data_IF_346151041318
#
_entry.id   IF_346151041318
#
_cell.length_a   1.000
_cell.length_b   1.000
_cell.length_c   1.000
_cell.angle_alpha   90.00
_cell.angle_beta   90.00
_cell.angle_gamma   90.00
#
_symmetry.space_group_name_H-M   'P 1'
#
loop_
_entity.id
_entity.type
_entity.pdbx_description
1 polymer ?
#
# COMPACT_ATOMS: atom_id res chain seq x y z
N UNK A 1 -54.11 18.92 10.99
CA UNK A 1 -53.70 17.35 11.28
C UNK A 1 -52.10 18.21 11.64
N UNK A 2 -51.14 17.83 12.93
CA UNK A 2 -49.83 17.74 13.80
C UNK A 2 -48.82 17.08 12.01
N UNK A 3 -48.35 17.92 11.85
CA UNK A 3 -47.00 17.26 10.98
C UNK A 3 -45.98 17.39 11.60
N UNK A 4 -45.16 15.99 10.65
CA UNK A 4 -44.07 15.94 11.67
C UNK A 4 -42.88 15.86 10.28
N UNK A 5 -41.84 16.38 10.94
CA UNK A 5 -40.65 16.81 10.22
C UNK A 5 -39.32 16.08 10.44
N UNK A 6 -38.61 15.95 9.52
CA UNK A 6 -37.21 15.16 9.23
C UNK A 6 -36.07 16.34 9.16
N UNK A 7 -35.73 17.04 10.71
CA UNK A 7 -35.52 17.70 11.04
C UNK A 7 -33.72 17.94 10.47
N UNK A 8 -32.94 16.85 10.40
CA UNK A 8 -31.57 16.43 9.81
C UNK A 8 -31.63 16.24 7.94
N UNK A 9 -32.81 16.03 7.56
CA UNK A 9 -32.82 15.28 5.97
C UNK A 9 -32.48 16.64 5.18
N UNK A 10 -31.59 16.18 3.59
CA UNK A 10 -31.11 16.96 3.08
C UNK A 10 -32.05 17.27 2.01
N UNK A 11 -33.25 15.52 1.71
CA UNK A 11 -34.27 16.00 0.45
C UNK A 11 -35.46 14.92 0.84
N UNK A 12 -36.45 15.27 1.10
CA UNK A 12 -37.91 14.26 1.12
C UNK A 12 -38.64 14.54 -0.16
N UNK A 13 -38.70 13.57 -0.56
CA UNK A 13 -39.93 13.38 -1.42
C UNK A 13 -41.09 12.11 -0.82
N UNK A 14 -41.74 12.88 -1.58
CA UNK A 14 -43.62 11.77 -1.81
C UNK A 14 -43.28 10.45 -2.49
N UNK A 15 -43.17 9.33 -2.29
CA UNK A 15 -43.21 8.19 -3.10
C UNK A 15 -44.78 8.05 -4.37
N UNK A 16 -44.58 8.42 -5.40
CA UNK A 16 -45.21 8.02 -6.79
C UNK A 16 -45.49 7.38 -7.22
N UNK A 17 -46.57 5.93 -7.37
CA UNK A 17 -46.54 5.03 -8.03
C UNK A 17 -47.59 4.40 -8.11
N UNK A 18 -49.15 4.43 -9.12
CA UNK A 18 -48.63 5.44 -9.87
C UNK A 18 -49.09 7.19 -9.98
N UNK A 19 -50.04 6.67 -8.11
CA UNK A 19 -50.38 8.17 -7.31
C UNK A 19 -49.41 8.40 -6.29
N UNK A 20 -49.81 9.19 -5.55
CA UNK A 20 -49.00 9.85 -4.47
C UNK A 20 -49.34 8.53 -3.40
N UNK A 21 -48.35 8.12 -2.87
CA UNK A 21 -48.62 6.76 -1.83
C UNK A 21 -48.60 7.64 -0.38
N UNK A 22 -49.86 7.95 -0.15
CA UNK A 22 -50.20 8.51 1.00
C UNK A 22 -51.86 7.85 1.29
N UNK A 23 -52.00 7.89 2.49
CA UNK A 23 -53.28 7.24 3.09
C UNK A 23 -53.68 7.55 4.52
N UNK A 24 -54.70 8.03 4.52
CA UNK A 24 -55.42 8.41 5.43
C UNK A 24 -56.50 8.26 6.27
N UNK A 25 -56.48 7.24 7.43
CA UNK A 25 -57.97 7.01 8.15
C UNK A 25 -58.68 8.14 9.58
N UNK A 26 -59.52 8.11 9.45
CA UNK A 26 -60.06 8.40 10.65
C UNK A 26 -60.72 7.78 11.58
N UNK A 27 -60.75 7.46 12.81
CA UNK A 27 -61.61 6.01 13.00
C UNK A 27 -62.77 7.58 14.50
N UNK A 28 -64.06 6.87 14.68
CA UNK A 28 -64.99 7.08 15.21
C UNK A 28 -64.65 8.29 16.22
N UNK A 29 -63.38 7.40 16.91
CA UNK A 29 -62.88 7.70 18.45
C UNK A 29 -61.91 9.20 18.84
N UNK A 30 -61.99 9.36 17.31
CA UNK A 30 -60.51 10.49 17.28
C UNK A 30 -59.70 10.20 16.57
N UNK A 31 -59.51 9.01 16.53
CA UNK A 31 -57.90 8.72 16.23
C UNK A 31 -57.64 8.61 14.80
N UNK A 32 -56.61 9.33 14.23
CA UNK A 32 -56.31 9.55 12.86
C UNK A 32 -54.99 8.56 12.68
N UNK A 33 -55.09 7.95 11.75
CA UNK A 33 -54.22 7.05 11.09
C UNK A 33 -53.88 7.45 9.79
N UNK A 34 -52.01 7.78 9.97
CA UNK A 34 -51.86 8.41 8.39
C UNK A 34 -50.03 7.33 8.13
N UNK A 35 -50.31 6.88 7.20
CA UNK A 35 -49.20 6.48 6.26
C UNK A 35 -48.87 7.14 4.82
N UNK A 36 -48.03 7.54 5.17
CA UNK A 36 -46.88 8.06 3.79
C UNK A 36 -45.85 7.01 3.40
N UNK A 37 -45.67 6.93 2.25
CA UNK A 37 -43.79 6.43 1.86
C UNK A 37 -43.55 7.36 1.30
N UNK A 38 -41.87 7.39 2.03
CA UNK A 38 -41.56 8.64 2.08
C UNK A 38 -39.63 8.20 1.16
N UNK A 39 -39.39 8.68 0.58
CA UNK A 39 -37.66 8.84 0.02
C UNK A 39 -37.29 9.81 0.99
N UNK A 40 -36.42 9.25 2.10
CA UNK A 40 -36.15 10.54 2.57
C UNK A 40 -34.28 10.51 2.40
N UNK A 41 -33.37 11.23 2.56
CA UNK A 41 -31.72 11.01 2.47
C UNK A 41 -31.24 12.32 3.38
N UNK A 42 -30.59 11.22 4.40
CA UNK A 42 -30.15 12.20 5.53
C UNK A 42 -28.80 11.94 5.73
N UNK A 43 -28.25 12.94 6.66
CA UNK A 43 -26.60 12.35 6.90
C UNK A 43 -26.09 11.38 7.54
N UNK A 44 -25.50 10.87 7.36
CA UNK A 44 -24.48 9.81 7.53
C UNK A 44 -23.05 9.92 8.35
N UNK A 45 -22.68 9.48 9.48
CA UNK A 45 -21.40 9.88 10.43
C UNK A 45 -20.31 8.69 9.63
N UNK A 46 -19.73 9.27 9.07
CA UNK A 46 -18.72 7.90 8.52
C UNK A 46 -17.38 8.36 9.15
N UNK A 47 -16.97 7.40 9.98
CA UNK A 47 -15.64 6.74 10.40
C UNK A 47 -14.97 5.98 9.85
N UNK A 48 -14.14 6.34 8.72
CA UNK A 48 -13.08 5.72 7.99
C UNK A 48 -11.77 5.50 8.32
N UNK A 49 -11.89 5.59 9.68
CA UNK A 49 -10.20 5.36 10.57
C UNK A 49 -9.77 4.05 10.27
N UNK A 50 -10.84 3.03 9.98
CA UNK A 50 -10.18 1.43 10.04
C UNK A 50 -10.70 0.88 9.02
N UNK A 51 -10.87 1.92 7.64
CA UNK A 51 -11.31 1.76 6.53
C UNK A 51 -10.30 0.21 5.65
N UNK A 52 -10.78 -0.50 5.34
CA UNK A 52 -12.28 -1.04 4.94
C UNK A 52 -13.13 -1.69 5.81
N UNK A 53 -12.86 -1.68 7.16
CA UNK A 53 -13.67 -2.73 8.02
C UNK A 53 -14.26 -1.56 8.87
N UNK A 54 -14.52 -0.70 8.58
CA UNK A 54 -15.68 0.55 8.97
C UNK A 54 -16.91 0.40 9.22
N UNK A 55 -17.63 1.04 10.64
CA UNK A 55 -18.79 0.96 10.96
C UNK A 55 -19.25 2.36 10.99
N UNK A 56 -20.33 2.55 9.64
CA UNK A 56 -21.00 3.72 9.67
C UNK A 56 -21.93 3.81 10.47
N UNK A 57 -22.77 5.08 11.20
CA UNK A 57 -24.21 5.14 11.73
C UNK A 57 -25.03 6.37 10.43
N UNK A 58 -26.04 6.02 10.33
CA UNK A 58 -27.41 7.11 9.94
C UNK A 58 -28.01 7.52 10.77
N UNK A 59 -28.02 8.67 10.95
CA UNK A 59 -29.22 9.11 12.21
C UNK A 59 -29.94 9.80 11.52
N UNK A 60 -31.43 9.49 11.52
CA UNK A 60 -32.77 10.36 11.19
C UNK A 60 -33.62 10.91 12.17
N UNK A 61 -33.47 12.62 12.26
CA UNK A 61 -34.21 12.69 13.77
C UNK A 61 -36.08 13.10 13.25
N UNK A 62 -36.95 12.72 13.79
CA UNK A 62 -38.19 12.91 13.63
C UNK A 62 -38.72 13.90 14.48
N UNK A 63 -39.38 14.98 14.58
CA UNK A 63 -40.35 16.21 15.21
C UNK A 63 -41.25 16.68 14.59
N UNK A 64 -42.24 17.45 15.32
CA UNK A 64 -43.19 18.09 15.11
C UNK A 64 -43.03 19.49 14.77
N UNK A 65 -43.23 19.87 13.43
CA UNK A 65 -42.82 21.32 12.67
C UNK A 65 -43.35 22.37 13.77
N UNK A 66 -44.87 22.48 13.54
CA UNK A 66 -45.60 23.45 13.96
C UNK A 66 -46.16 23.56 15.46
N UNK A 67 -45.64 22.30 16.54
CA UNK A 67 -46.21 22.54 17.61
C UNK A 67 -45.28 21.98 18.45
N UNK A 68 -44.96 22.33 19.61
CA UNK A 68 -44.21 22.09 20.48
C UNK A 68 -44.58 21.17 21.65
N UNK A 69 -43.78 20.77 22.33
CA UNK A 69 -44.68 19.45 23.43
C UNK A 69 -45.61 19.62 24.13
N UNK A 70 -45.93 21.03 24.47
CA UNK A 70 -47.22 21.18 25.57
C UNK A 70 -48.30 20.98 24.67
N UNK A 71 -48.13 20.95 23.23
CA UNK A 71 -49.30 20.99 22.07
C UNK A 71 -49.32 19.59 21.52
N UNK A 72 -48.39 18.89 21.43
CA UNK A 72 -48.40 17.94 21.04
C UNK A 72 -47.00 16.73 21.01
N UNK A 73 -47.09 15.91 22.09
CA UNK A 73 -46.22 14.74 22.59
C UNK A 73 -45.94 13.81 21.46
N UNK A 74 -44.30 13.84 20.96
CA UNK A 74 -44.25 12.50 19.99
C UNK A 74 -43.55 11.47 20.84
N UNK A 75 -44.20 10.09 20.69
CA UNK A 75 -43.98 9.06 21.23
C UNK A 75 -43.79 8.04 20.21
N UNK A 76 -42.97 7.28 20.79
CA UNK A 76 -43.00 5.82 20.04
C UNK A 76 -44.03 4.57 19.98
N UNK A 77 -44.21 4.06 19.23
CA UNK A 77 -45.02 2.85 19.83
C UNK A 77 -44.60 1.97 20.20
N UNK A 78 -45.22 1.45 21.53
CA UNK A 78 -44.73 0.79 22.96
C UNK A 78 -43.98 -0.91 22.07
N UNK A 79 -44.68 -1.37 20.92
CA UNK A 79 -44.26 -2.52 20.49
C UNK A 79 -43.66 -2.25 19.44
N UNK A 80 -42.18 -2.95 19.34
CA UNK A 80 -41.54 -2.59 17.80
C UNK A 80 -41.39 -1.83 16.40
N UNK A 81 -41.58 -0.44 17.30
CA UNK A 81 -41.79 0.80 16.69
C UNK A 81 -41.26 1.17 15.57
N UNK A 82 -39.83 0.49 15.42
CA UNK A 82 -38.98 0.82 14.20
C UNK A 82 -38.30 -0.97 13.69
N UNK A 83 -38.78 -1.11 12.23
CA UNK A 83 -38.45 -2.16 11.94
C UNK A 83 -38.01 -2.23 10.30
N UNK A 84 -37.18 -3.08 10.33
CA UNK A 84 -36.56 -3.48 8.79
C UNK A 84 -37.61 -4.07 7.81
N UNK A 85 -38.19 -3.84 6.54
CA UNK A 85 -38.77 -4.85 5.95
C UNK A 85 -37.87 -5.68 4.64
N UNK A 86 -37.11 -4.77 4.47
CA UNK A 86 -35.72 -5.40 3.55
C UNK A 86 -34.91 -6.10 4.21
N UNK A 87 -34.17 -6.86 3.10
CA UNK A 87 -33.40 -7.87 3.57
C UNK A 87 -32.26 -6.70 4.22
N UNK A 88 -31.86 -7.26 5.37
CA UNK A 88 -30.78 -6.00 6.19
C UNK A 88 -29.07 -6.55 5.30
N UNK A 89 -29.07 -6.77 4.46
CA UNK A 89 -27.88 -6.86 3.61
C UNK A 89 -27.99 -6.04 1.90
N UNK A 90 -27.33 -5.07 1.54
CA UNK A 90 -27.22 -4.30 1.09
C UNK A 90 -25.71 -4.72 0.11
N UNK A 91 -25.65 -4.27 -1.00
CA UNK A 91 -24.31 -4.57 -2.16
C UNK A 91 -22.84 -4.32 -1.23
N UNK A 92 -23.42 -3.12 -0.58
CA UNK A 92 -21.81 -3.06 0.08
C UNK A 92 -21.79 -2.96 1.54
N UNK A 93 -23.02 -2.90 2.40
CA UNK A 93 -23.36 -2.91 3.41
C UNK A 93 -24.09 -3.26 3.87
N UNK A 94 -23.88 -3.93 5.32
CA UNK A 94 -25.41 -5.20 6.09
C UNK A 94 -24.99 -4.16 7.59
N UNK A 95 -26.59 -3.50 7.35
CA UNK A 95 -27.44 -3.68 8.77
C UNK A 95 -27.07 -4.42 9.83
N UNK A 96 -26.41 -3.50 10.17
CA UNK A 96 -26.12 -4.64 12.02
C UNK A 96 -27.47 -4.26 12.81
N UNK A 97 -27.48 -3.31 13.08
CA UNK A 97 -28.57 -2.46 14.31
C UNK A 97 -29.07 -1.36 14.22
N UNK A 98 -30.55 -1.90 14.54
CA UNK A 98 -31.58 -0.47 14.28
C UNK A 98 -31.97 -0.31 15.76
N UNK A 99 -31.35 1.61 15.90
CA UNK A 99 -31.42 1.54 17.84
C UNK A 99 -32.66 3.30 17.62
N UNK A 100 -33.42 3.29 18.58
CA UNK A 100 -34.81 4.56 18.71
C UNK A 100 -34.50 4.89 19.79
N UNK A 101 -34.38 6.32 19.85
CA UNK A 101 -34.27 7.11 21.29
C UNK A 101 -35.47 7.94 21.34
N UNK A 102 -35.64 8.89 22.11
CA UNK A 102 -36.73 9.50 22.57
C UNK A 102 -36.36 10.76 23.20
N UNK A 103 -35.70 11.32 22.64
CA UNK A 103 -35.36 12.70 23.41
C UNK A 103 -36.33 13.75 23.24
N UNK A 104 -36.02 15.60 24.39
CA UNK A 104 -36.52 16.83 24.35
C UNK A 104 -35.56 17.82 24.03
N UNK A 105 -35.67 18.46 22.97
CA UNK A 105 -34.75 19.89 23.15
C UNK A 105 -35.79 20.77 23.16
N UNK A 106 -34.72 21.73 24.00
CA UNK A 106 -34.90 23.29 23.94
C UNK A 106 -34.96 23.76 23.10
N UNK A 107 -35.88 24.56 22.45
CA UNK A 107 -35.63 25.44 21.51
C UNK A 107 -36.02 26.88 22.62
N UNK A 108 -36.01 28.55 21.91
CA UNK A 108 -36.19 29.38 22.10
C UNK A 108 -37.74 29.60 22.59
N UNK A 109 -38.51 29.04 21.32
CA UNK A 109 -40.07 28.75 21.79
C UNK A 109 -40.79 27.67 22.62
N UNK A 110 -39.48 27.13 22.95
CA UNK A 110 -40.15 25.72 23.98
C UNK A 110 -39.54 24.50 23.87
N UNK A 111 -39.97 24.05 24.66
CA UNK A 111 -39.61 22.31 24.53
C UNK A 111 -40.15 21.33 23.23
N UNK A 112 -39.28 21.09 22.75
CA UNK A 112 -39.71 19.69 21.09
C UNK A 112 -39.44 18.55 21.59
N UNK A 113 -40.65 17.43 21.77
CA UNK A 113 -40.24 15.51 21.89
C UNK A 113 -39.26 15.65 20.05
N UNK A 114 -38.10 14.72 20.58
CA UNK A 114 -37.57 14.51 19.09
C UNK A 114 -38.14 13.25 19.05
N UNK A 115 -37.83 12.24 18.34
CA UNK A 115 -37.62 10.46 17.80
C UNK A 115 -37.00 10.36 16.79
N UNK A 116 -35.63 9.95 17.23
CA UNK A 116 -34.37 9.66 16.56
C UNK A 116 -34.53 7.95 16.38
N UNK A 117 -34.38 8.08 15.07
CA UNK A 117 -33.42 6.28 14.31
C UNK A 117 -32.25 6.48 14.40
N UNK A 118 -31.25 5.27 14.52
CA UNK A 118 -29.91 5.56 14.86
C UNK A 118 -29.78 4.09 13.92
N UNK A 119 -29.67 3.68 12.70
CA UNK A 119 -29.09 2.78 11.91
C UNK A 119 -27.29 2.75 11.32
N UNK A 120 -27.08 1.41 11.89
CA UNK A 120 -25.49 1.04 12.47
C UNK A 120 -25.62 -0.42 10.86
N UNK A 121 -24.61 0.35 10.29
CA UNK A 121 -24.05 -0.16 9.17
C UNK A 121 -22.33 -0.96 8.96
N UNK A 122 -22.00 -1.95 8.66
CA UNK A 122 -20.79 -2.78 8.92
C UNK A 122 -20.13 -2.53 7.11
N UNK A 123 -19.21 -2.44 6.56
CA UNK A 123 -18.97 -2.49 5.46
C UNK A 123 -18.66 -4.25 5.01
N UNK A 124 -19.27 -4.32 3.91
CA UNK A 124 -18.38 -5.61 3.15
C UNK A 124 -17.07 -5.87 2.66
N UNK A 125 -16.06 -5.95 3.25
CA UNK A 125 -14.58 -5.69 2.98
C UNK A 125 -14.34 -6.73 1.86
N UNK A 126 -14.66 -7.66 1.67
CA UNK A 126 -14.23 -8.87 0.99
C UNK A 126 -13.50 -8.45 -0.79
N UNK A 127 -14.41 -7.53 -1.15
CA UNK A 127 -14.42 -6.57 -2.40
C UNK A 127 -12.94 -5.82 -1.96
N UNK A 128 -12.51 -5.41 -1.36
CA UNK A 128 -11.21 -4.70 -0.98
C UNK A 128 -10.28 -5.15 -0.48
N UNK A 129 -10.40 -6.62 -0.27
CA UNK A 129 -9.48 -7.31 -0.14
C UNK A 129 -9.08 -8.00 -1.48
N UNK A 130 -9.79 -8.59 -2.14
CA UNK A 130 -9.34 -8.98 -3.34
C UNK A 130 -8.69 -8.20 -4.59
N UNK A 131 -9.67 -7.01 -4.46
CA UNK A 131 -9.01 -6.19 -5.50
C UNK A 131 -7.88 -5.03 -5.43
N UNK A 132 -7.58 -4.94 -3.75
CA UNK A 132 -6.61 -3.85 -3.97
C UNK A 132 -5.68 -4.36 -2.79
N UNK A 133 -5.36 -4.97 -1.36
CA UNK A 133 -4.81 -5.85 -0.94
C UNK A 133 -3.94 -7.30 -1.50
N UNK A 134 -4.62 -7.83 -2.25
CA UNK A 134 -3.97 -9.04 -3.23
C UNK A 134 -2.81 -8.53 -4.18
N UNK A 135 -3.32 -7.64 -5.09
CA UNK A 135 -2.69 -6.81 -6.14
C UNK A 135 -1.73 -6.02 -5.96
N UNK A 136 -1.40 -5.37 -4.22
CA UNK A 136 -0.49 -4.67 -3.48
C UNK A 136 0.08 -5.73 -3.04
N UNK A 137 0.38 -6.88 -2.82
CA UNK A 137 1.25 -7.74 -2.15
C UNK A 137 1.87 -8.94 -3.41
N UNK A 138 0.81 -8.35 -4.56
CA UNK A 138 1.55 -9.21 -5.44
C UNK A 138 2.82 -8.30 -6.31
N UNK A 139 2.99 -6.97 -6.20
CA UNK A 139 3.47 -5.80 -6.51
C UNK A 139 4.76 -6.13 -5.35
N UNK A 140 4.64 -5.86 -4.14
CA UNK A 140 5.15 -6.01 -3.08
C UNK A 140 6.55 -7.47 -3.07
N UNK A 141 5.96 -8.46 -3.63
CA UNK A 141 6.21 -9.80 -3.65
C UNK A 141 7.11 -9.76 -5.53
N UNK A 142 7.04 -9.08 -6.07
CA UNK A 142 7.41 -8.67 -7.23
C UNK A 142 8.26 -7.77 -7.03
N UNK A 143 8.76 -6.58 -6.51
CA UNK A 143 9.71 -6.37 -5.81
C UNK A 143 10.95 -7.48 -5.38
N UNK A 144 10.19 -8.16 -4.42
CA UNK A 144 11.46 -8.80 -3.58
C UNK A 144 12.10 -9.96 -4.93
N UNK A 145 11.26 -10.57 -5.95
CA UNK A 145 12.24 -11.20 -6.92
C UNK A 145 13.11 -10.69 -7.57
N UNK A 146 13.01 -9.39 -7.87
CA UNK A 146 14.73 -8.19 -8.05
C UNK A 146 15.75 -8.76 -7.43
N UNK A 147 15.60 -9.11 -6.14
CA UNK A 147 17.20 -9.61 -5.53
C UNK A 147 17.32 -11.11 -5.77
N UNK A 148 16.36 -12.00 -6.65
CA UNK A 148 17.15 -12.88 -7.04
C UNK A 148 17.55 -13.19 -8.59
N UNK A 149 17.25 -12.05 -9.24
CA UNK A 149 18.17 -12.09 -10.75
C UNK A 149 19.89 -11.35 -10.31
N UNK A 150 20.10 -12.07 -11.54
CA UNK A 150 21.79 -11.68 -11.02
C UNK A 150 22.26 -10.33 -11.47
N UNK A 151 23.25 -10.30 -10.34
CA UNK A 151 24.01 -8.96 -10.08
C UNK A 151 23.96 -8.16 -12.06
N UNK A 152 24.38 -9.01 -12.55
CA UNK A 152 24.74 -8.58 -14.00
C UNK A 152 23.48 -8.08 -15.07
N UNK A 153 22.80 -8.44 -14.39
CA UNK A 153 21.03 -7.80 -15.17
C UNK A 153 20.39 -6.41 -14.71
N UNK A 154 21.69 -5.95 -14.11
CA UNK A 154 21.31 -4.33 -13.64
C UNK A 154 19.87 -3.60 -14.11
N UNK A 155 19.93 -3.82 -15.18
CA UNK A 155 18.32 -3.37 -16.25
C UNK A 155 16.68 -3.82 -15.92
N UNK A 156 17.35 -5.18 -15.86
CA UNK A 156 16.20 -5.94 -15.04
C UNK A 156 15.79 -6.02 -13.94
N UNK A 157 16.62 -5.90 -12.93
CA UNK A 157 16.36 -5.38 -11.82
C UNK A 157 15.51 -3.85 -11.19
N UNK A 158 16.24 -2.77 -12.32
CA UNK A 158 15.56 -1.56 -11.76
C UNK A 158 14.11 -1.65 -12.32
N UNK A 159 14.06 -2.11 -13.44
CA UNK A 159 12.69 -2.08 -14.52
C UNK A 159 11.53 -2.58 -13.53
N UNK A 160 11.55 -4.16 -12.83
CA UNK A 160 10.89 -4.61 -11.73
C UNK A 160 10.55 -3.69 -10.83
N UNK A 161 11.59 -2.97 -10.34
CA UNK A 161 11.27 -2.73 -9.02
C UNK A 161 10.42 -1.06 -9.67
N UNK A 162 10.89 -0.12 -10.45
CA UNK A 162 10.05 0.82 -11.23
C UNK A 162 8.58 0.45 -11.31
N UNK A 163 8.64 -0.92 -12.19
CA UNK A 163 6.86 -1.28 -12.76
C UNK A 163 6.13 -1.32 -11.11
N UNK A 164 6.76 -1.96 -9.99
CA UNK A 164 6.01 -2.49 -9.28
C UNK A 164 5.45 -1.40 -8.07
N UNK A 165 6.39 0.01 -8.34
CA UNK A 165 6.13 0.92 -7.83
C UNK A 165 5.07 1.93 -8.85
N UNK A 166 5.28 2.18 -9.84
CA UNK A 166 4.14 2.76 -10.67
C UNK A 166 2.76 1.52 -10.93
N UNK A 167 2.71 0.28 -10.45
CA UNK A 167 1.56 -0.63 -10.11
C UNK A 167 0.69 0.08 -8.97
N UNK A 168 1.78 0.11 -7.73
CA UNK A 168 1.16 0.43 -6.27
C UNK A 168 0.79 1.85 -6.61
N UNK A 169 1.19 2.72 -7.21
CA UNK A 169 1.27 4.56 -7.34
C UNK A 169 -0.11 4.70 -8.07
N UNK A 170 -0.42 3.63 -9.16
CA UNK A 170 -1.53 3.23 -9.90
C UNK A 170 -2.89 2.95 -9.26
N UNK A 171 -2.72 1.86 -8.10
CA UNK A 171 -3.61 1.27 -7.50
C UNK A 171 -4.07 2.11 -6.11
N UNK A 172 -2.98 2.70 -5.64
CA UNK A 172 -3.83 3.85 -4.67
C UNK A 172 -4.03 4.96 -5.30
N UNK A 173 -3.95 5.52 -6.29
CA UNK A 173 -4.95 6.67 -7.00
C UNK A 173 -6.10 6.14 -7.16
N UNK A 174 -6.51 5.03 -7.90
CA UNK A 174 -7.78 4.57 -7.91
C UNK A 174 -8.61 4.08 -6.54
N UNK A 175 -8.31 3.85 -5.76
CA UNK A 175 -9.08 3.72 -4.42
C UNK A 175 -9.08 5.07 -3.49
N UNK A 176 -8.05 6.08 -3.74
CA UNK A 176 -7.96 7.77 -3.32
C UNK A 176 -9.01 7.79 -3.71
N UNK A 177 -9.41 7.76 -5.07
CA UNK A 177 -11.16 8.26 -6.07
C UNK A 177 -12.29 7.74 -5.53
N UNK A 178 -11.69 6.83 -4.64
CA UNK A 178 -13.14 5.90 -4.77
C UNK A 178 -14.14 6.23 -3.19
N UNK A 179 -13.30 7.10 -2.57
CA UNK A 179 -13.40 7.28 -0.86
C UNK A 179 -13.56 9.30 -1.19
N UNK A 180 -13.84 9.00 -0.09
CA UNK A 180 -14.18 10.93 0.22
C UNK A 180 -13.46 11.29 0.61
N UNK A 181 -13.33 12.34 0.59
CA UNK A 181 -12.39 13.14 0.98
C UNK A 181 -12.27 13.82 2.50
N UNK A 182 -11.41 13.33 2.99
CA UNK A 182 -11.55 13.40 4.83
C UNK A 182 -10.48 14.21 5.33
N UNK A 183 -10.30 14.99 6.14
CA UNK A 183 -9.32 15.36 7.28
C UNK A 183 -8.16 14.91 7.72
N UNK A 184 -8.68 13.21 8.10
CA UNK A 184 -7.57 13.00 9.11
C UNK A 184 -7.21 11.46 8.11
N UNK A 185 -6.25 10.61 8.98
CA UNK A 185 -5.19 9.28 8.57
C UNK A 185 -6.29 8.48 7.99
N UNK A 186 -6.26 7.70 7.10
CA UNK A 186 -6.92 6.17 6.91
C UNK A 186 -5.97 5.18 7.88
N UNK A 187 -6.67 3.99 8.40
CA UNK A 187 -5.78 3.06 8.00
C UNK A 187 -5.53 2.43 6.29
N UNK A 188 -5.50 2.57 5.79
CA UNK A 188 -5.46 2.21 4.82
C UNK A 188 -4.39 3.04 3.91
N UNK A 189 -4.30 4.03 3.84
CA UNK A 189 -3.22 5.53 3.46
C UNK A 189 -1.94 5.28 4.35
N UNK A 190 -2.15 4.56 5.81
CA UNK A 190 -0.88 3.80 6.49
C UNK A 190 -0.34 3.06 5.77
N UNK A 191 -0.94 1.83 5.22
CA UNK A 191 -0.87 0.69 4.70
C UNK A 191 -0.21 0.85 3.26
N UNK A 192 -0.89 1.75 2.93
CA UNK A 192 -0.37 2.13 1.16
C UNK A 192 1.24 3.24 1.25
N UNK A 193 1.25 3.84 2.43
CA UNK A 193 2.48 4.37 2.78
C UNK A 193 3.78 3.55 2.58
N UNK A 194 3.43 2.71 4.02
CA UNK A 194 5.05 1.65 4.60
C UNK A 194 4.81 0.75 3.24
N UNK A 195 3.74 0.25 2.28
CA UNK A 195 4.08 -0.73 1.46
C UNK A 195 5.14 0.01 -0.07
N UNK A 196 4.71 1.47 0.02
CA UNK A 196 5.32 2.30 -1.12
C UNK A 196 6.73 2.34 -0.48
N UNK A 197 7.05 2.73 0.74
CA UNK A 197 8.43 2.91 1.39
C UNK A 197 9.00 1.12 1.05
N UNK A 198 8.30 0.19 1.92
CA UNK A 198 9.40 -1.14 1.41
C UNK A 198 9.62 -1.34 0.02
N UNK A 199 8.75 -0.59 -1.25
CA UNK A 199 9.63 -1.08 -2.09
C UNK A 199 10.36 0.10 -2.53
N UNK A 200 10.31 1.28 -2.20
CA UNK A 200 11.59 2.32 -1.98
C UNK A 200 12.69 1.39 -1.53
N UNK A 201 12.71 1.13 -0.31
CA UNK A 201 14.15 0.91 0.48
C UNK A 201 15.03 -0.42 -0.27
N UNK A 202 13.76 -1.23 -0.95
CA UNK A 202 14.34 -2.14 -1.98
C UNK A 202 15.23 -1.97 -2.84
N UNK A 203 14.73 -0.79 -3.54
CA UNK A 203 15.39 -0.24 -4.65
C UNK A 203 16.93 0.23 -4.19
N UNK A 204 16.46 1.21 -3.27
CA UNK A 204 17.72 1.69 -2.94
C UNK A 204 19.07 0.36 -2.53
N UNK A 205 18.61 -0.86 -1.35
CA UNK A 205 19.36 -1.41 -1.30
C UNK A 205 20.24 -2.21 -2.76
N UNK A 206 19.20 -2.51 -3.86
CA UNK A 206 19.31 -2.91 -5.18
C UNK A 206 20.62 -1.89 -5.81
N UNK A 207 20.35 -0.78 -5.42
CA UNK A 207 20.94 0.12 -6.17
C UNK A 207 22.13 0.80 -4.94
N UNK A 208 22.86 0.39 -4.10
CA UNK A 208 24.12 -0.11 -3.48
C UNK A 208 24.36 -1.67 -3.67
N UNK A 209 24.09 -2.68 -3.61
CA UNK A 209 24.47 -3.95 -4.20
C UNK A 209 25.31 -3.74 -5.68
N UNK A 210 24.52 -2.68 -6.46
CA UNK A 210 24.91 -2.44 -7.97
C UNK A 210 26.55 -1.47 -7.68
N UNK A 211 26.45 -0.68 -7.10
CA UNK A 211 27.12 -0.03 -6.61
C UNK A 211 28.65 -0.72 -6.15
N UNK A 212 28.82 -1.39 -4.88
CA UNK A 212 29.32 -2.10 -4.51
C UNK A 212 29.99 -3.02 -5.65
N UNK A 213 29.37 -3.99 -6.17
CA UNK A 213 30.02 -4.67 -7.83
C UNK A 213 30.55 -3.90 -8.64
N UNK A 214 29.95 -2.77 -9.17
CA UNK A 214 31.33 -1.70 -9.84
C UNK A 214 32.56 -1.69 -10.11
N UNK A 215 32.35 -1.26 -8.04
CA UNK A 215 33.61 -0.90 -7.61
C UNK A 215 34.66 -2.26 -7.28
N UNK A 216 33.94 -3.24 -6.88
CA UNK A 216 34.83 -4.73 -6.95
C UNK A 216 35.15 -4.80 -8.30
N UNK A 217 34.32 -4.68 -9.21
CA UNK A 217 34.82 -5.07 -10.93
C UNK A 217 36.15 -4.15 -11.01
N UNK A 218 36.17 -2.84 -10.88
CA UNK A 218 36.67 -1.98 -11.14
C UNK A 218 38.39 -2.65 -10.20
N UNK A 219 38.38 -2.75 -9.06
CA UNK A 219 39.73 -3.31 -8.32
C UNK A 219 40.00 -4.71 -9.48
N UNK A 220 38.87 -5.28 -9.52
CA UNK A 220 39.30 -6.78 -10.16
C UNK A 220 40.23 -6.61 -11.48
N UNK A 221 39.70 -5.38 -12.04
CA UNK A 221 40.08 -4.90 -13.64
C UNK A 221 41.39 -5.03 -13.48
N UNK A 222 41.80 -3.73 -12.18
CA UNK A 222 43.15 -3.29 -12.21
C UNK A 222 44.10 -4.29 -11.70
N UNK A 223 44.16 -5.05 -10.68
CA UNK A 223 44.68 -5.92 -10.55
C UNK A 223 44.88 -7.05 -11.07
N UNK A 224 44.03 -7.67 -12.26
CA UNK A 224 44.27 -7.99 -13.74
C UNK A 224 45.37 -7.52 -14.49
N UNK A 225 44.77 -6.14 -14.77
CA UNK A 225 46.01 -5.54 -15.44
C UNK A 225 47.76 -5.31 -14.77
N UNK A 226 47.64 -5.22 -13.63
CA UNK A 226 49.36 -5.24 -13.31
C UNK A 226 49.54 -6.66 -12.98
N UNK A 227 48.95 -7.69 -13.23
CA UNK A 227 49.12 -9.38 -13.11
C UNK A 227 49.70 -9.22 -14.40
N UNK A 228 49.07 -9.05 -15.56
CA UNK A 228 49.58 -9.22 -16.87
C UNK A 228 50.58 -8.75 -17.34
N UNK A 229 51.18 -7.08 -16.54
CA UNK A 229 52.04 -6.53 -16.54
C UNK A 229 53.49 -6.68 -15.63
N UNK A 230 53.00 -7.56 -14.35
CA UNK A 230 54.14 -8.21 -13.94
C UNK A 230 54.75 -10.05 -14.92
N UNK A 231 53.75 -10.46 -15.12
CA UNK A 231 54.02 -11.47 -16.34
C UNK A 231 54.76 -11.18 -17.22
N UNK A 232 54.55 -10.19 -17.89
CA UNK A 232 55.38 -9.59 -19.23
C UNK A 232 56.63 -9.20 -18.94
N UNK A 233 56.90 -8.69 -18.41
CA UNK A 233 58.31 -8.14 -17.73
C UNK A 233 59.08 -9.55 -17.26
N UNK A 234 58.36 -10.53 -16.49
CA UNK A 234 59.36 -11.69 -15.92
C UNK A 234 59.39 -12.48 -17.39
N UNK A 235 58.53 -12.68 -18.59
CA UNK A 235 58.89 -13.16 -19.47
C UNK A 235 60.18 -12.07 -20.62
N UNK A 236 60.36 -11.03 -20.70
CA UNK A 236 61.27 -10.19 -21.21
C UNK A 236 62.31 -9.85 -20.26
N UNK A 237 62.36 -10.27 -19.06
CA UNK A 237 63.72 -10.11 -18.10
C UNK A 237 64.33 -12.30 -18.68
N UNK A 238 63.32 -12.97 -18.81
CA UNK A 238 63.93 -14.34 -19.07
C UNK A 238 64.15 -14.16 -20.41
N UNK A 239 63.96 -14.08 -21.45
CA UNK A 239 64.09 -13.54 -22.92
C UNK A 239 65.77 -12.75 -22.90
N UNK A 240 66.06 -11.90 -21.92
CA UNK A 240 67.26 -10.72 -21.98
C UNK A 240 68.30 -12.08 -21.24
N UNK A 241 68.01 -12.54 -20.07
CA UNK A 241 69.05 -13.67 -19.65
C UNK A 241 69.34 -14.54 -21.22
N UNK A 242 68.59 -15.62 -21.32
CA UNK A 242 69.02 -16.35 -22.60
C UNK A 242 69.76 -15.60 -23.62
N UNK A 243 69.48 -14.36 -23.85
CA UNK A 243 70.15 -13.62 -25.45
C UNK A 243 71.37 -13.24 -24.65
N UNK A 244 71.96 -12.80 -23.14
CA UNK A 244 73.27 -12.81 -22.72
C UNK A 244 73.81 -14.24 -22.52
N UNK A 245 73.05 -14.75 -21.89
CA UNK A 245 73.78 -16.46 -22.11
C UNK A 245 74.25 -17.11 -23.84
N UNK A 246 73.38 -16.59 -24.75
CA UNK A 246 73.79 -16.99 -26.16
C UNK A 246 74.89 -16.05 -26.72
N UNK A 247 75.28 -14.89 -25.99
CA UNK A 247 76.26 -14.11 -26.53
C UNK A 247 77.44 -14.13 -25.71
N UNK A 248 76.93 -14.83 -24.35
CA UNK A 248 78.48 -14.79 -23.22
C UNK A 248 78.78 -16.08 -24.08
N UNK A 249 78.38 -17.28 -24.75
CA UNK A 249 79.04 -17.80 -25.38
C UNK A 249 80.19 -18.08 -26.79
N UNK A 250 79.60 -16.51 -27.29
CA UNK A 250 80.23 -16.25 -28.58
C UNK A 250 81.56 -15.47 -27.91
N UNK A 251 81.98 -14.96 -27.11
CA UNK A 251 83.07 -13.98 -26.56
C UNK A 251 83.67 -13.97 -25.33
N UNK A 252 84.20 -15.32 -25.27
CA UNK A 252 85.24 -15.47 -24.07
C UNK A 252 86.18 -14.51 -23.57
N UNK A 253 86.01 -13.54 -23.11
CA UNK A 253 87.10 -12.27 -21.77
C UNK A 253 86.08 -11.54 -21.42
N UNK A 254 86.67 -11.17 -20.35
CA UNK A 254 86.27 -10.02 -19.83
C UNK A 254 85.27 -9.63 -18.93
N UNK A 255 85.22 -9.69 -17.46
CA UNK A 255 84.42 -9.61 -16.59
C UNK A 255 84.13 -8.46 -16.14
N UNK A 256 83.20 -7.63 -15.79
CA UNK A 256 82.89 -6.46 -15.03
C UNK A 256 81.48 -6.53 -14.43
N UNK A 257 81.20 -6.98 -13.40
CA UNK A 257 79.79 -7.05 -12.32
C UNK A 257 79.67 -5.54 -12.55
N UNK A 258 78.29 -4.83 -12.48
CA UNK A 258 77.82 -3.89 -12.02
C UNK A 258 76.52 -4.55 -11.58
N UNK A 259 76.16 -4.47 -10.40
CA UNK A 259 74.56 -4.78 -9.58
C UNK A 259 73.97 -3.83 -9.69
N UNK A 260 73.02 -3.89 -10.67
CA UNK A 260 71.57 -3.54 -10.58
C UNK A 260 70.81 -3.92 -9.86
N UNK A 261 71.10 -3.86 -8.26
CA UNK A 261 69.52 -3.95 -7.08
C UNK A 261 68.50 -3.19 -7.75
N UNK A 262 67.51 -3.53 -8.56
CA UNK A 262 66.11 -3.22 -8.69
C UNK A 262 65.20 -3.83 -7.77
N UNK A 263 64.68 -3.47 -6.90
CA UNK A 263 63.63 -3.98 -5.70
C UNK A 263 62.86 -4.97 -6.62
N UNK A 264 62.97 -6.29 -6.70
CA UNK A 264 61.69 -6.94 -6.79
C UNK A 264 60.68 -6.31 -6.01
N UNK A 265 59.37 -5.79 -6.12
CA UNK A 265 58.27 -5.63 -5.68
C UNK A 265 57.43 -6.90 -5.12
N UNK A 266 57.72 -7.23 -4.37
CA UNK A 266 57.09 -9.01 -3.33
C UNK A 266 55.52 -8.29 -3.61
N UNK A 267 54.90 -9.17 -4.52
CA UNK A 267 53.35 -9.43 -5.03
C UNK A 267 52.37 -9.74 -3.48
N UNK A 268 53.46 -9.92 -2.62
CA UNK A 268 52.93 -10.81 -1.44
C UNK A 268 52.44 -9.72 -0.17
N UNK A 269 52.57 -8.16 -0.83
CA UNK A 269 51.84 -6.94 0.27
C UNK A 269 51.35 -6.48 -0.37
N UNK A 270 49.91 -7.50 -1.25
CA UNK A 270 49.19 -6.42 -1.42
C UNK A 270 48.12 -6.74 0.04
N UNK A 271 47.60 -5.63 0.50
CA UNK A 271 46.72 -5.73 1.89
C UNK A 271 45.27 -6.56 0.82
N UNK A 272 45.08 -7.62 1.42
CA UNK A 272 43.94 -8.77 1.40
C UNK A 272 42.61 -7.71 2.15
N UNK A 273 42.73 -6.50 2.65
CA UNK A 273 41.73 -5.82 3.47
C UNK A 273 40.85 -5.24 2.55
N UNK A 274 41.05 -4.47 1.19
CA UNK A 274 40.39 -4.19 0.42
C UNK A 274 39.54 -4.62 -0.19
N UNK A 275 39.25 -6.15 -0.09
CA UNK A 275 38.08 -6.61 -0.39
C UNK A 275 37.19 -6.54 0.60
N UNK A 276 35.67 -5.74 0.28
CA UNK A 276 34.71 -5.56 1.04
C UNK A 276 33.60 -7.02 0.87
N UNK A 277 33.87 -7.68 1.91
CA UNK A 277 33.27 -9.00 2.05
C UNK A 277 31.43 -8.65 1.72
N UNK A 278 31.10 -8.76 0.67
CA UNK A 278 29.79 -8.86 -0.17
C UNK A 278 28.99 -9.75 0.65
N UNK A 279 28.29 -10.12 1.61
CA UNK A 279 27.67 -11.41 2.00
C UNK A 279 26.66 -12.00 1.27
N UNK A 280 27.34 -13.31 1.30
CA UNK A 280 26.21 -14.62 0.21
C UNK A 280 25.20 -14.68 1.00
N UNK A 281 23.85 -14.15 0.53
CA UNK A 281 22.59 -14.50 0.80
C UNK A 281 22.47 -15.86 0.99
N UNK A 282 22.14 -16.24 2.50
CA UNK A 282 21.81 -18.08 2.26
C UNK A 282 21.07 -18.68 0.96
N UNK A 283 20.33 -17.85 -0.10
CA UNK A 283 19.39 -18.86 -0.66
C UNK A 283 20.45 -19.29 -2.39
N UNK A 284 21.32 -18.93 -2.24
CA UNK A 284 22.13 -18.92 -3.56
C UNK A 284 22.94 -20.49 -3.55
N UNK A 285 22.90 -21.18 -3.35
CA UNK A 285 23.35 -23.10 -2.68
C UNK A 285 22.52 -23.89 -2.88
N UNK A 286 21.56 -23.81 -4.28
CA UNK A 286 20.99 -25.38 -4.75
C UNK A 286 20.44 -25.43 -5.47
N UNK A 287 20.68 -25.29 -6.76
CA UNK A 287 20.70 -25.57 -8.58
C UNK A 287 21.69 -26.35 -8.73
N UNK A 288 21.46 -27.68 -9.17
CA UNK A 288 22.63 -28.52 -10.12
C UNK A 288 22.57 -28.12 -11.07
N UNK A 289 23.46 -27.90 -12.04
CA UNK A 289 24.24 -27.33 -13.08
C UNK A 289 23.55 -28.33 -14.18
N UNK A 290 22.76 -28.40 -14.74
CA UNK A 290 22.33 -29.87 -15.77
C UNK A 290 22.82 -29.28 -16.89
N UNK A 291 23.86 -29.69 -17.25
CA UNK A 291 24.70 -29.96 -19.09
C UNK A 291 23.73 -30.15 -19.76
N UNK A 292 23.42 -29.44 -20.34
CA UNK A 292 22.31 -29.74 -21.76
C UNK A 292 23.51 -29.85 -22.82
N UNK A 293 24.28 -31.09 -23.15
CA UNK A 293 24.68 -31.18 -24.41
C UNK A 293 23.60 -31.48 -25.13
N UNK A 294 23.84 -30.56 -26.50
CA UNK A 294 23.66 -31.04 -27.62
C UNK A 294 24.48 -29.67 -28.80
#
# INVERSE_FOLDING_TARGET
>A
TPNVCFVNSKKTSLHSSPIPNMFLMIFPNGTVWINYRLQVVGPCDLALELFPMDIMSCTLVIESYAYNAAKVALRWREWNPVFSIARNKLADFTLNALFWTNQSFEYAAGMWDQLSVKLTFTRSYGFYILQMYVPTYASVFLSFVSFWIDIKALPARITLGVSSLMALTFQYGNVAKSLPKVGYVKSIDVYMVMTTGYIYLTMVEVAIICFLEMRNNRIRARVRVEKKRANRMERLGEKKKERKRSHGEKNGYGAISRDLNTPLIDIRTIPQEKFIHIPKWPFHSSFPSQRFNR
#
